data_IF_316914361254
#
_entry.id   IF_316914361254
#
_cell.length_a   1.000
_cell.length_b   1.000
_cell.length_c   1.000
_cell.angle_alpha   90.00
_cell.angle_beta   90.00
_cell.angle_gamma   90.00
#
_symmetry.space_group_name_H-M   'P 1'
#
loop_
_entity.id
_entity.type
_entity.pdbx_description
1 polymer ?
#
# COMPACT_ATOMS: atom_id res chain seq x y z
N UNK A 1 14.10 -4.78 -7.90
CA UNK A 1 12.37 -4.83 -7.51
C UNK A 1 13.17 -4.72 -6.06
N UNK A 2 11.99 -3.31 -5.83
CA UNK A 2 12.82 -2.84 -4.33
C UNK A 2 11.91 -3.42 -3.11
N UNK A 3 12.47 -4.04 -2.07
CA UNK A 3 11.60 -4.09 -1.28
C UNK A 3 10.71 -3.37 -0.32
N UNK A 4 10.79 -1.96 -0.14
CA UNK A 4 10.77 -1.02 0.76
C UNK A 4 9.27 0.13 -0.02
N UNK A 5 8.71 0.06 -0.83
CA UNK A 5 7.89 0.51 -1.19
C UNK A 5 7.22 0.99 -0.55
N UNK A 6 6.61 1.15 0.93
CA UNK A 6 6.19 2.09 1.60
C UNK A 6 7.09 3.18 2.39
N UNK A 7 6.52 4.22 1.87
CA UNK A 7 7.31 5.58 2.23
C UNK A 7 7.26 5.54 4.04
N UNK A 8 6.38 5.10 5.04
CA UNK A 8 6.31 4.79 6.39
C UNK A 8 7.27 3.98 6.89
N UNK A 9 8.21 3.24 6.00
CA UNK A 9 9.21 2.80 6.73
C UNK A 9 10.50 3.88 6.87
N UNK A 10 10.71 4.82 6.27
CA UNK A 10 11.29 5.76 6.37
C UNK A 10 11.27 6.78 7.51
N UNK A 11 10.35 6.60 8.42
CA UNK A 11 9.71 7.23 9.30
C UNK A 11 10.56 7.47 10.51
N UNK A 12 10.92 6.34 10.85
CA UNK A 12 12.10 6.26 11.97
C UNK A 12 13.47 6.98 11.85
N UNK A 13 13.84 6.76 10.67
CA UNK A 13 14.85 7.53 9.64
C UNK A 13 14.86 8.94 9.40
N UNK A 14 13.51 9.48 9.44
CA UNK A 14 12.99 10.64 8.86
C UNK A 14 13.60 11.45 10.31
N UNK A 15 13.74 10.77 11.68
CA UNK A 15 14.01 11.74 12.81
C UNK A 15 15.48 12.01 12.58
N UNK A 16 16.21 11.07 12.47
CA UNK A 16 17.75 11.11 12.13
C UNK A 16 18.26 12.01 11.40
N UNK A 17 17.78 11.95 9.88
CA UNK A 17 17.81 13.41 8.69
C UNK A 17 17.83 14.89 9.31
N UNK A 18 16.33 14.86 10.10
CA UNK A 18 16.11 15.73 10.98
C UNK A 18 16.63 16.42 11.81
N UNK A 19 17.44 15.76 12.83
CA UNK A 19 18.36 16.31 13.78
C UNK A 19 19.89 16.24 12.85
N UNK A 20 20.30 15.62 12.26
CA UNK A 20 21.47 15.98 11.56
C UNK A 20 21.41 17.33 10.26
N UNK A 21 20.06 17.23 9.71
CA UNK A 21 19.80 18.52 9.01
C UNK A 21 20.05 19.73 9.96
N UNK A 22 18.91 20.14 10.95
CA UNK A 22 19.25 21.03 12.18
C UNK A 22 20.38 21.43 12.52
N UNK A 23 21.30 20.11 12.78
CA UNK A 23 22.84 20.76 13.39
C UNK A 23 23.49 20.95 12.09
N UNK A 24 23.31 20.58 10.95
CA UNK A 24 24.31 21.32 9.89
C UNK A 24 23.76 22.98 9.54
N UNK A 25 22.37 23.02 9.41
CA UNK A 25 21.49 24.74 9.47
C UNK A 25 22.04 25.24 10.78
N UNK A 26 22.60 24.94 11.72
CA UNK A 26 22.80 25.72 12.25
C UNK A 26 24.76 25.86 12.67
N UNK A 27 25.19 24.99 11.89
CA UNK A 27 26.90 25.22 11.40
C UNK A 27 26.90 26.45 10.33
N UNK A 28 26.20 25.71 9.57
CA UNK A 28 25.68 27.38 8.16
C UNK A 28 25.46 28.53 8.91
N UNK A 29 24.50 28.57 9.58
CA UNK A 29 24.04 30.14 10.48
C UNK A 29 25.27 30.28 11.18
N UNK A 30 25.94 29.69 11.48
CA UNK A 30 26.67 30.31 12.85
C UNK A 30 27.99 31.20 11.70
N UNK A 31 27.95 30.20 10.55
CA UNK A 31 29.28 31.07 9.49
C UNK A 31 29.10 32.02 9.20
N UNK A 32 27.69 32.08 8.57
CA UNK A 32 27.01 33.14 8.05
C UNK A 32 26.62 34.51 8.84
N UNK A 33 26.20 33.95 10.01
CA UNK A 33 25.59 35.26 11.12
C UNK A 33 27.21 36.21 11.12
N UNK A 34 28.50 35.70 11.16
CA UNK A 34 29.56 36.40 11.44
C UNK A 34 29.72 37.80 10.45
N UNK A 35 28.92 38.00 9.47
CA UNK A 35 28.96 39.31 8.54
C UNK A 35 27.36 39.66 8.55
N UNK A 36 27.19 40.74 8.62
CA UNK A 36 25.66 41.30 8.50
C UNK A 36 25.27 41.03 7.67
N UNK A 37 26.03 41.07 6.28
CA UNK A 37 25.19 40.75 5.04
C UNK A 37 25.00 39.30 4.84
N UNK A 38 26.05 38.70 5.52
CA UNK A 38 25.82 37.07 5.57
C UNK A 38 24.56 37.05 6.60
N UNK A 39 24.25 37.36 7.57
CA UNK A 39 23.15 37.30 8.62
C UNK A 39 21.73 37.71 7.52
N UNK A 40 21.69 38.26 7.26
CA UNK A 40 20.53 39.11 6.14
C UNK A 40 20.61 37.57 4.90
N UNK A 41 21.33 37.26 4.42
CA UNK A 41 21.34 36.42 3.57
C UNK A 41 20.57 35.06 3.95
N UNK A 42 21.23 34.53 5.01
CA UNK A 42 21.26 33.12 5.68
C UNK A 42 19.83 33.11 6.02
N UNK A 43 19.39 34.22 6.27
CA UNK A 43 17.87 34.21 6.92
C UNK A 43 16.77 34.32 5.73
N UNK A 44 17.15 35.40 4.49
CA UNK A 44 16.21 35.09 3.19
C UNK A 44 16.37 33.51 3.03
N UNK A 45 17.37 32.68 2.97
CA UNK A 45 18.05 31.67 2.65
C UNK A 45 16.86 30.27 3.63
N UNK A 46 17.39 30.28 4.68
CA UNK A 46 16.20 29.93 5.70
C UNK A 46 14.76 30.16 5.65
N UNK A 47 14.32 31.60 5.25
CA UNK A 47 12.90 31.46 4.89
C UNK A 47 12.44 31.12 3.47
N UNK A 48 13.17 31.50 2.61
CA UNK A 48 12.68 30.10 1.19
C UNK A 48 12.44 28.42 1.45
N UNK A 49 13.71 28.24 2.23
CA UNK A 49 13.33 26.76 2.45
C UNK A 49 11.89 26.54 3.44
N UNK A 50 11.90 27.63 4.84
CA UNK A 50 10.71 27.53 5.15
C UNK A 50 9.51 26.77 4.18
N UNK A 51 9.76 28.08 3.39
CA UNK A 51 8.45 28.32 2.03
C UNK A 51 8.77 27.20 1.19
N UNK A 52 9.60 26.45 0.70
CA UNK A 52 9.53 25.15 -0.16
C UNK A 52 8.88 24.05 0.58
N UNK A 53 9.18 23.94 2.09
CA UNK A 53 8.71 22.72 2.95
C UNK A 53 7.16 23.01 3.14
N UNK A 54 6.54 23.97 3.47
CA UNK A 54 5.15 24.25 2.88
C UNK A 54 4.46 24.47 1.79
N UNK A 55 4.92 24.41 1.04
CA UNK A 55 4.50 24.21 -0.26
C UNK A 55 4.56 22.33 -0.67
N UNK A 56 5.61 21.97 -0.26
CA UNK A 56 5.53 20.31 -0.44
C UNK A 56 4.59 19.97 0.48
N UNK A 57 5.20 20.35 1.69
CA UNK A 57 4.08 19.52 2.49
C UNK A 57 2.25 19.92 1.75
N UNK A 58 1.83 21.45 1.87
CA UNK A 58 0.09 21.54 0.74
C UNK A 58 0.35 20.39 -0.41
N UNK A 59 1.27 20.36 -1.29
CA UNK A 59 1.52 19.67 -2.29
C UNK A 59 1.05 17.77 -1.75
N UNK A 60 1.70 17.72 -1.00
CA UNK A 60 1.24 16.22 -0.61
C UNK A 60 0.20 15.83 -0.14
N UNK A 61 -0.37 16.61 1.07
CA UNK A 61 -0.87 16.45 1.77
C UNK A 61 -2.50 17.39 1.31
N UNK A 62 -2.85 17.61 0.55
CA UNK A 62 -3.64 18.80 0.34
C UNK A 62 -4.91 17.64 -0.61
N UNK A 63 -3.98 16.85 -1.74
CA UNK A 63 -5.38 15.73 -2.31
C UNK A 63 -5.51 14.53 -1.64
N UNK A 64 -4.51 14.26 -0.48
CA UNK A 64 -5.08 12.90 0.54
C UNK A 64 -6.16 13.58 1.21
N UNK A 65 -6.43 15.07 1.67
CA UNK A 65 -7.74 15.46 2.44
C UNK A 65 -8.82 15.29 1.76
N UNK A 66 -8.35 15.59 0.23
CA UNK A 66 -9.73 14.64 -0.61
C UNK A 66 -10.25 13.60 -0.78
N UNK A 67 -9.52 12.90 -0.31
CA UNK A 67 -9.35 11.35 -0.64
C UNK A 67 -10.76 10.81 0.02
N UNK A 68 -11.38 10.03 -0.46
CA UNK A 68 -12.93 9.47 -0.03
C UNK A 68 -12.59 7.99 -0.31
N UNK A 69 -13.25 7.67 0.99
CA UNK A 69 -13.59 5.62 0.83
C UNK A 69 -14.28 5.42 -0.14
N UNK A 70 -15.72 6.59 -0.47
CA UNK A 70 -17.02 6.52 -1.07
C UNK A 70 -16.87 5.44 -2.23
N UNK A 71 -15.93 5.40 -3.13
CA UNK A 71 -15.65 4.52 -4.27
C UNK A 71 -15.16 2.67 -3.42
N UNK A 72 -14.21 2.96 -2.77
CA UNK A 72 -14.56 1.16 -1.88
C UNK A 72 -15.65 1.24 -1.48
N UNK A 73 -16.30 1.58 -0.79
CA UNK A 73 -17.49 1.50 0.16
C UNK A 73 -18.37 0.73 -1.14
N UNK A 74 -18.67 1.22 -1.88
CA UNK A 74 -19.56 1.51 -3.41
C UNK A 74 -19.30 -0.40 -3.34
N UNK A 75 -17.85 -0.66 -3.86
CA UNK A 75 -17.76 -1.86 -4.09
C UNK A 75 -18.46 -2.80 -3.16
N UNK A 76 -17.44 -2.60 -1.58
CA UNK A 76 -17.88 -3.51 -0.80
C UNK A 76 -19.40 -3.75 -0.75
N UNK A 77 -20.09 -2.45 -0.89
CA UNK A 77 -21.60 -2.85 -0.65
C UNK A 77 -21.99 -4.04 -2.18
N UNK A 78 -21.33 -3.99 -2.87
CA UNK A 78 -21.54 -4.61 -4.21
C UNK A 78 -21.33 -6.03 -3.83
N UNK A 79 -20.01 -6.40 -3.15
CA UNK A 79 -19.61 -7.55 -2.69
C UNK A 79 -20.58 -8.31 -1.79
N UNK A 80 -20.64 -7.42 -1.14
CA UNK A 80 -21.82 -8.04 -0.08
C UNK A 80 -23.37 -8.54 -0.55
N UNK A 81 -24.02 -7.67 -1.21
CA UNK A 81 -25.25 -7.98 -1.63
C UNK A 81 -25.08 -9.03 -2.64
N UNK A 82 -23.61 -9.36 -2.95
CA UNK A 82 -23.87 -10.95 -4.14
C UNK A 82 -23.19 -11.92 -3.31
N UNK A 83 -22.46 -12.16 -2.48
CA UNK A 83 -21.64 -12.96 -2.30
C UNK A 83 -22.07 -13.38 -0.72
N UNK A 84 -22.62 -14.46 -0.74
CA UNK A 84 -23.41 -15.19 0.44
C UNK A 84 -22.61 -15.03 1.54
N UNK A 85 -22.50 -14.46 2.51
CA UNK A 85 -21.84 -14.47 4.30
C UNK A 85 -21.15 -15.84 4.04
N UNK A 86 -21.74 -17.08 3.51
CA UNK A 86 -21.13 -18.18 4.09
C UNK A 86 -20.14 -18.95 2.98
N UNK A 87 -19.92 -18.21 2.24
CA UNK A 87 -19.20 -18.40 1.17
C UNK A 87 -17.54 -18.29 1.37
N UNK A 88 -16.54 -18.68 1.26
CA UNK A 88 -15.06 -18.62 1.23
C UNK A 88 -14.69 -17.49 0.35
N UNK A 89 -13.92 -16.29 0.31
CA UNK A 89 -13.66 -15.38 0.03
C UNK A 89 -12.13 -15.57 -0.27
N UNK A 90 -10.87 -15.49 -0.68
CA UNK A 90 -9.82 -15.35 -0.93
C UNK A 90 -9.84 -13.94 -1.00
N UNK A 91 -9.26 -13.16 0.40
CA UNK A 91 -9.05 -11.58 0.26
C UNK A 91 -7.57 -11.27 0.43
N UNK A 92 -7.15 -11.11 -1.06
CA UNK A 92 -5.73 -10.33 -1.44
C UNK A 92 -5.26 -8.59 -0.55
N UNK A 93 -6.49 -7.77 -0.45
CA UNK A 93 -6.11 -6.38 0.07
C UNK A 93 -6.96 -6.03 1.71
N UNK A 94 -7.54 -7.14 2.32
CA UNK A 94 -8.19 -7.35 3.40
C UNK A 94 -9.90 -6.42 4.03
N UNK A 95 -10.09 -6.17 2.52
CA UNK A 95 -11.49 -5.25 2.62
C UNK A 95 -12.85 -6.08 3.13
N UNK A 96 -12.98 -7.48 2.87
CA UNK A 96 -13.72 -8.67 2.99
C UNK A 96 -13.71 -9.42 4.31
N UNK A 97 -13.42 -8.39 5.26
CA UNK A 97 -13.12 -9.42 6.75
C UNK A 97 -14.12 -10.38 7.48
N UNK A 98 -15.60 -9.88 6.61
CA UNK A 98 -16.54 -10.64 7.36
C UNK A 98 -16.76 -11.92 6.72
N UNK A 99 -16.40 -12.34 5.56
CA UNK A 99 -16.59 -13.76 5.08
C UNK A 99 -15.00 -14.73 5.71
N UNK A 100 -15.49 -15.54 5.44
CA UNK A 100 -14.20 -16.73 5.88
C UNK A 100 -13.38 -16.72 4.75
N UNK A 101 -12.24 -16.81 5.08
CA UNK A 101 -10.68 -16.54 4.14
C UNK A 101 -10.15 -18.08 4.24
N UNK A 102 -10.10 -18.35 2.95
CA UNK A 102 -9.51 -19.84 2.28
C UNK A 102 -8.18 -19.87 2.96
N UNK A 103 -7.29 -18.72 2.94
CA UNK A 103 -5.63 -18.70 3.02
C UNK A 103 -5.80 -17.84 4.43
N UNK A 104 -4.67 -18.18 4.84
CA UNK A 104 -3.84 -18.05 5.75
C UNK A 104 -3.39 -16.46 5.87
N UNK A 105 -2.41 -15.97 4.75
CA UNK A 105 -1.66 -15.36 4.27
C UNK A 105 -3.01 -14.21 3.48
N UNK A 106 -3.19 -12.76 4.57
CA UNK A 106 -4.32 -12.17 3.55
C UNK A 106 -3.78 -10.72 3.66
N UNK A 107 -4.62 -9.74 2.80
CA UNK A 107 -3.76 -8.59 2.74
C UNK A 107 -3.14 -7.71 3.09
N UNK A 108 -1.46 -8.82 2.45
CA UNK A 108 -0.32 -8.49 1.94
C UNK A 108 0.09 -9.06 0.64
N UNK A 109 0.98 -8.15 -0.27
CA UNK A 109 1.36 -8.80 -1.29
C UNK A 109 2.48 -10.24 -1.20
N UNK A 110 1.65 -11.05 -0.61
CA UNK A 110 2.76 -12.17 -0.14
C UNK A 110 3.62 -12.69 -1.38
N UNK A 111 3.11 -13.23 -2.08
CA UNK A 111 3.76 -13.72 -3.49
C UNK A 111 5.24 -13.07 -3.59
N UNK A 112 5.38 -11.50 -3.29
CA UNK A 112 6.25 -11.06 -3.20
C UNK A 112 7.82 -11.02 -2.35
N UNK A 113 7.07 -11.82 -1.18
CA UNK A 113 7.95 -11.96 -0.08
C UNK A 113 8.26 -13.09 0.44
N UNK A 114 7.34 -14.42 0.13
CA UNK A 114 7.36 -15.71 0.36
C UNK A 114 8.68 -16.00 0.39
N UNK A 115 9.50 -15.75 -0.91
CA UNK A 115 10.74 -16.79 -1.17
C UNK A 115 12.16 -16.17 0.07
N UNK A 116 11.30 -14.81 0.92
CA UNK A 116 12.52 -14.88 2.21
C UNK A 116 11.89 -15.19 3.41
N UNK A 117 11.07 -16.27 3.36
CA UNK A 117 10.40 -16.25 4.58
C UNK A 117 11.51 -17.82 4.47
N UNK A 118 11.84 -17.89 5.83
CA UNK A 118 12.55 -19.60 6.67
C UNK A 118 11.43 -20.78 5.74
N UNK A 119 10.09 -20.67 6.05
CA UNK A 119 9.53 -21.68 6.46
C UNK A 119 8.36 -21.45 4.57
N UNK A 120 8.61 -21.75 4.20
CA UNK A 120 7.19 -21.91 2.41
C UNK A 120 6.12 -21.85 2.98
N UNK A 121 5.60 -20.79 2.18
CA UNK A 121 3.69 -20.83 2.52
C UNK A 121 3.06 -21.88 2.20
N UNK A 122 1.99 -22.66 2.36
CA UNK A 122 0.95 -23.62 1.72
C UNK A 122 1.00 -23.00 0.25
N UNK A 123 0.49 -24.26 -0.45
CA UNK A 123 -0.13 -24.04 -1.73
C UNK A 123 -1.54 -23.18 -1.52
N UNK A 124 -1.79 -22.29 -2.22
CA UNK A 124 -2.74 -21.14 -2.61
C UNK A 124 -3.78 -22.00 -3.27
N UNK A 125 -3.58 -22.46 -4.76
CA UNK A 125 -4.47 -23.64 -5.51
C UNK A 125 -5.22 -24.55 -4.19
N UNK A 126 -4.26 -25.47 -3.43
CA UNK A 126 -4.53 -26.48 -3.08
C UNK A 126 -5.82 -26.21 -2.06
N UNK A 127 -5.68 -24.76 -1.28
CA UNK A 127 -6.07 -23.77 -0.49
C UNK A 127 -7.67 -23.49 -0.85
N UNK A 128 -7.64 -22.88 -2.14
CA UNK A 128 -8.73 -22.79 -2.65
C UNK A 128 -9.26 -24.36 -3.51
N UNK A 129 -9.19 -25.11 -4.08
CA UNK A 129 -9.69 -26.24 -4.22
C UNK A 129 -10.08 -27.03 -2.83
N UNK A 130 -9.63 -27.09 -1.48
CA UNK A 130 -10.04 -27.60 -0.22
C UNK A 130 -11.01 -26.49 0.23
N UNK A 131 -11.05 -25.60 0.25
CA UNK A 131 -12.51 -24.38 0.73
C UNK A 131 -13.47 -24.73 -0.07
N UNK A 132 -13.05 -25.21 -1.79
CA UNK A 132 -14.71 -24.68 -3.23
C UNK A 132 -14.40 -23.20 -3.41
N UNK A 133 -13.36 -22.63 -2.92
CA UNK A 133 -13.43 -21.12 -2.86
C UNK A 133 -14.00 -20.47 -4.32
N UNK A 134 -15.09 -19.57 -4.73
CA UNK A 134 -15.79 -19.46 -5.56
C UNK A 134 -15.48 -18.12 -5.83
N UNK A 135 -15.17 -17.17 -5.31
CA UNK A 135 -14.73 -15.55 -5.05
C UNK A 135 -13.06 -15.36 -4.63
N UNK A 136 -12.41 -14.76 -5.84
CA UNK A 136 -11.68 -13.88 -5.13
C UNK A 136 -11.36 -12.29 -4.90
N UNK A 137 -11.19 -11.54 -3.78
CA UNK A 137 -11.40 -10.19 -4.06
C UNK A 137 -10.02 -9.60 -3.74
N UNK A 138 -9.63 -8.88 -5.26
CA UNK A 138 -8.40 -8.42 -5.70
C UNK A 138 -7.76 -6.97 -5.04
N UNK A 139 -9.40 -6.35 -4.79
CA UNK A 139 -9.06 -4.93 -4.77
C UNK A 139 -8.72 -4.08 -5.91
N UNK A 140 -8.60 -2.93 -5.71
CA UNK A 140 -8.09 -1.73 -6.43
C UNK A 140 -7.08 -1.44 -7.09
N UNK A 141 -6.12 -2.88 -6.22
CA UNK A 141 -4.67 -3.07 -6.61
C UNK A 141 -4.21 -4.17 -7.44
N UNK A 142 -5.07 -4.68 -7.56
CA UNK A 142 -5.07 -5.98 -8.38
C UNK A 142 -4.13 -6.84 -8.11
N UNK A 143 -4.16 -7.61 -6.73
CA UNK A 143 -3.36 -7.63 -6.01
C UNK A 143 -2.92 -9.21 -5.90
N UNK A 144 -3.87 -10.03 -7.20
CA UNK A 144 -3.48 -11.16 -7.89
C UNK A 144 -2.18 -11.05 -8.84
N UNK A 145 -1.56 -9.82 -9.25
CA UNK A 145 -0.21 -9.77 -10.01
C UNK A 145 0.28 -9.76 -9.31
N UNK A 146 0.44 -9.77 -8.06
CA UNK A 146 1.56 -9.19 -6.99
C UNK A 146 1.89 -11.20 -6.15
N UNK A 147 1.20 -12.16 -6.58
CA UNK A 147 0.99 -13.73 -6.40
C UNK A 147 1.97 -13.68 -7.42
N UNK A 148 2.65 -15.63 -6.91
CA UNK A 148 4.15 -15.85 -7.90
C UNK A 148 3.26 -16.13 -9.25
N UNK A 149 4.12 -16.55 -10.14
CA UNK A 149 3.58 -17.08 -11.51
C UNK A 149 3.03 -18.00 -11.75
N UNK A 150 2.95 -19.30 -10.62
CA UNK A 150 2.41 -20.27 -10.92
C UNK A 150 1.03 -20.44 -10.06
N UNK A 151 0.68 -19.20 -8.93
CA UNK A 151 -0.93 -18.96 -8.55
C UNK A 151 -1.35 -18.26 -9.45
N UNK A 152 -0.65 -17.12 -10.29
CA UNK A 152 -1.33 -16.35 -11.20
C UNK A 152 -2.01 -17.04 -12.40
N UNK A 153 -1.38 -17.76 -12.32
CA UNK A 153 -1.65 -19.56 -13.62
C UNK A 153 -2.69 -19.97 -13.31
N UNK A 154 -2.96 -20.21 -12.20
CA UNK A 154 -3.47 -21.37 -12.01
C UNK A 154 -5.44 -20.21 -11.76
N UNK A 155 -5.15 -19.07 -11.09
CA UNK A 155 -6.17 -17.82 -11.07
C UNK A 155 -6.78 -17.87 -12.37
N UNK A 156 -5.80 -17.40 -13.35
CA UNK A 156 -6.35 -17.16 -14.90
C UNK A 156 -7.24 -18.14 -15.43
N UNK A 157 -6.48 -19.35 -15.04
CA UNK A 157 -6.92 -20.74 -15.95
C UNK A 157 -8.62 -21.03 -15.01
N UNK A 158 -8.53 -20.69 -13.76
CA UNK A 158 -9.89 -21.11 -13.65
C UNK A 158 -11.11 -20.03 -12.98
N UNK A 159 -10.99 -18.77 -12.59
CA UNK A 159 -11.79 -17.55 -12.50
C UNK A 159 -11.56 -16.40 -13.88
N UNK A 160 -12.57 -15.97 -13.58
CA UNK A 160 -12.65 -14.54 -14.50
C UNK A 160 -13.43 -13.57 -13.95
N UNK A 161 -13.47 -12.69 -14.54
CA UNK A 161 -13.45 -11.14 -14.19
C UNK A 161 -15.04 -11.13 -13.67
N UNK A 162 -15.57 -10.73 -12.89
CA UNK A 162 -16.71 -10.33 -11.89
C UNK A 162 -17.27 -9.15 -13.23
N UNK A 163 -18.93 -9.81 -13.73
CA UNK A 163 -19.29 -8.56 -14.30
C UNK A 163 -19.15 -7.47 -13.66
N UNK A 164 -19.62 -7.55 -12.09
CA UNK A 164 -19.97 -6.33 -11.54
C UNK A 164 -19.17 -5.40 -10.98
N UNK A 165 -17.72 -5.59 -11.14
CA UNK A 165 -16.31 -4.59 -10.99
C UNK A 165 -15.19 -5.67 -11.47
N UNK A 166 -14.21 -4.81 -11.62
CA UNK A 166 -13.04 -5.29 -11.97
C UNK A 166 -12.60 -5.88 -10.94
N UNK A 167 -12.75 -5.95 -9.63
CA UNK A 167 -11.99 -6.06 -8.11
C UNK A 167 -12.73 -6.97 -7.70
N UNK A 168 -13.15 -8.12 -7.98
CA UNK A 168 -13.90 -9.17 -7.65
C UNK A 168 -13.72 -10.30 -9.04
N UNK A 169 -13.22 -11.45 -8.31
CA UNK A 169 -13.06 -11.88 -9.77
C UNK A 169 -13.87 -14.07 -9.54
N UNK A 170 -14.74 -14.79 -10.29
CA UNK A 170 -15.62 -15.53 -9.96
C UNK A 170 -14.82 -16.60 -10.45
N UNK A 171 -15.38 -17.92 -10.11
CA UNK A 171 -14.54 -19.38 -10.35
C UNK A 171 -15.66 -19.36 -11.70
N UNK A 172 -14.48 -19.74 -12.99
CA UNK A 172 -15.31 -20.19 -14.25
C UNK A 172 -16.07 -21.24 -14.27
N UNK A 173 -17.54 -21.49 -14.93
CA UNK A 173 -17.95 -22.72 -15.07
C UNK A 173 -17.68 -23.64 -15.81
#
# INVERSE_FOLDING_TARGET
YIPLKHAQYLIPIALFVALYGADGLLLIWKKLSRHPLGAVSGFALFLMGLIGLYQTFLLVNKPKLSWTNVEMLSNLEKVWQTVPKNEYILDLDGSTLYYPDPYYACCLPFGQWQGFLSQPLPSLSKALETTKTKYIFQGSLKRVTTLQPTDQAYITDHYTISSMGGELLWMSP
#
